data_IF_779698389064
#
_entry.id   IF_779698389064
#
_cell.length_a   1.000
_cell.length_b   1.000
_cell.length_c   1.000
_cell.angle_alpha   90.00
_cell.angle_beta   90.00
_cell.angle_gamma   90.00
#
_symmetry.space_group_name_H-M   'P 1'
#
loop_
_entity.id
_entity.type
_entity.pdbx_description
1 polymer ?
#
# COMPACT_ATOMS: atom_id res chain seq x y z
N UNK A 1 10.42 -3.46 21.64
CA UNK A 1 9.19 -3.81 22.63
C UNK A 1 8.58 -2.53 23.16
N UNK A 2 9.15 -1.36 23.71
CA UNK A 2 8.08 -0.41 24.13
C UNK A 2 6.91 0.02 22.64
N UNK A 3 7.67 0.37 21.50
CA UNK A 3 6.87 0.70 20.37
C UNK A 3 5.60 0.07 20.08
N UNK A 4 5.96 -1.38 20.34
CA UNK A 4 4.87 -2.20 19.97
C UNK A 4 3.52 -2.16 21.11
N UNK A 5 4.32 -1.95 22.21
CA UNK A 5 3.39 -1.78 23.99
C UNK A 5 3.17 -0.64 23.11
N UNK A 6 2.75 0.93 23.15
CA UNK A 6 2.75 2.01 22.28
C UNK A 6 1.33 1.85 21.52
N UNK A 7 1.66 0.84 20.32
CA UNK A 7 0.37 0.66 19.17
C UNK A 7 -0.92 -0.08 20.22
N UNK A 8 -0.26 -0.83 20.94
CA UNK A 8 -1.50 -1.76 21.62
C UNK A 8 -1.81 -0.95 22.74
N UNK A 9 -1.21 -0.13 23.21
CA UNK A 9 -2.28 0.36 23.99
C UNK A 9 -2.91 1.78 23.46
N UNK A 10 -2.55 2.23 22.49
CA UNK A 10 -3.29 3.14 21.67
C UNK A 10 -4.20 2.71 20.87
N UNK A 11 -4.14 1.72 20.33
CA UNK A 11 -5.23 0.60 19.92
C UNK A 11 -6.40 0.40 20.96
N UNK A 12 -6.02 -0.31 22.19
CA UNK A 12 -7.39 -0.35 22.78
C UNK A 12 -7.70 0.77 23.50
N UNK A 13 -7.07 1.88 23.76
CA UNK A 13 -7.36 2.98 24.72
C UNK A 13 -7.74 4.15 23.91
N UNK A 14 -7.09 4.54 22.99
CA UNK A 14 -6.88 5.68 22.12
C UNK A 14 -7.80 6.09 20.87
N UNK A 15 -7.93 4.78 20.07
CA UNK A 15 -8.65 4.93 19.15
C UNK A 15 -10.36 4.20 19.75
N UNK A 16 -10.30 3.94 20.43
CA UNK A 16 -11.40 3.53 21.35
C UNK A 16 -11.85 5.19 22.11
N UNK A 17 -11.63 5.34 22.42
CA UNK A 17 -11.79 6.56 23.09
C UNK A 17 -12.10 7.96 21.75
N UNK A 18 -11.69 7.66 20.48
CA UNK A 18 -11.71 8.96 19.71
C UNK A 18 -12.93 7.86 18.97
N UNK A 19 -13.70 6.79 18.37
CA UNK A 19 -14.76 6.19 18.15
C UNK A 19 -16.09 6.86 19.04
N UNK A 20 -15.50 6.33 20.39
CA UNK A 20 -16.94 6.43 21.06
C UNK A 20 -17.33 7.71 21.27
N UNK A 21 -16.15 9.38 21.73
CA UNK A 21 -16.39 10.23 22.26
C UNK A 21 -16.11 10.97 21.47
N UNK A 22 -15.27 11.38 20.27
CA UNK A 22 -14.82 12.08 19.57
C UNK A 22 -15.89 11.57 18.32
N UNK A 23 -15.75 10.79 17.95
CA UNK A 23 -16.91 10.53 16.27
C UNK A 23 -17.88 9.91 16.92
N UNK A 24 -17.95 9.05 17.71
CA UNK A 24 -19.59 8.91 18.17
C UNK A 24 -20.18 8.06 17.14
N UNK A 25 -19.40 7.13 17.33
CA UNK A 25 -19.60 5.76 15.74
C UNK A 25 -21.05 5.04 16.70
N UNK A 26 -22.03 5.12 15.25
CA UNK A 26 -23.34 4.40 15.47
C UNK A 26 -22.35 2.93 14.51
N UNK A 27 -23.29 1.75 15.73
CA UNK A 27 -22.70 0.54 15.00
C UNK A 27 -23.77 0.00 14.46
N UNK A 28 -25.19 0.73 14.47
CA UNK A 28 -26.42 0.04 13.50
C UNK A 28 -26.35 0.94 12.46
N UNK A 29 -25.57 1.92 11.98
CA UNK A 29 -25.50 2.77 10.80
C UNK A 29 -25.12 1.90 9.60
N UNK A 30 -26.24 2.56 8.65
CA UNK A 30 -25.37 1.49 7.23
C UNK A 30 -24.74 2.22 6.44
N UNK A 31 -23.74 1.65 6.27
CA UNK A 31 -22.35 2.32 5.16
C UNK A 31 -23.65 2.52 4.05
N UNK A 32 -22.60 3.46 2.88
CA UNK A 32 -22.91 3.86 1.64
C UNK A 32 -22.74 2.79 0.97
N UNK A 33 -21.77 2.02 0.65
CA UNK A 33 -21.92 0.50 0.46
C UNK A 33 -23.16 -0.32 0.55
N UNK A 34 -23.94 -0.30 1.12
CA UNK A 34 -25.27 -0.89 1.19
C UNK A 34 -26.70 0.05 1.18
N UNK A 35 -26.25 1.11 1.66
CA UNK A 35 -27.81 2.57 0.92
C UNK A 35 -27.39 2.44 -0.20
N UNK A 36 -26.46 2.45 -0.95
CA UNK A 36 -26.74 3.20 -2.08
C UNK A 36 -25.69 1.68 -3.23
N UNK A 37 -26.01 1.01 -3.18
CA UNK A 37 -25.50 -0.12 -3.68
C UNK A 37 -25.82 -0.32 -5.33
N UNK A 38 -24.71 0.10 -6.16
CA UNK A 38 -24.76 0.19 -7.42
C UNK A 38 -23.80 -0.64 -7.84
N UNK A 39 -22.78 -0.97 -7.65
CA UNK A 39 -22.44 -2.75 -7.98
C UNK A 39 -20.68 -2.27 -9.28
N UNK A 40 -20.66 -0.89 -9.09
CA UNK A 40 -19.46 -0.24 -9.80
C UNK A 40 -18.76 0.33 -8.64
N UNK A 41 -19.04 1.52 -7.69
CA UNK A 41 -18.43 2.49 -6.84
C UNK A 41 -18.19 2.00 -5.95
N UNK A 42 -20.19 1.84 -4.91
CA UNK A 42 -20.70 1.26 -4.08
C UNK A 42 -21.01 -0.49 -3.95
N UNK A 43 -19.66 -1.34 -3.51
CA UNK A 43 -19.79 -2.73 -3.73
C UNK A 43 -19.56 -3.00 -2.22
N UNK A 44 -20.26 -3.63 -1.60
CA UNK A 44 -20.49 -4.46 -0.27
C UNK A 44 -19.25 -4.83 0.16
N UNK A 45 -18.40 -5.41 0.93
CA UNK A 45 -17.36 -6.01 0.88
C UNK A 45 -16.78 -6.09 2.18
N UNK A 46 -16.35 -8.01 1.87
CA UNK A 46 -16.02 -8.20 3.15
C UNK A 46 -14.87 -7.53 4.35
N UNK A 47 -14.93 -7.51 5.67
CA UNK A 47 -14.12 -6.48 6.45
C UNK A 47 -12.71 -6.77 6.37
N UNK A 48 -12.47 -7.68 6.01
CA UNK A 48 -11.54 -8.93 5.82
C UNK A 48 -10.60 -8.25 4.74
N UNK A 49 -11.05 -8.22 3.85
CA UNK A 49 -10.75 -7.77 2.47
C UNK A 49 -10.32 -5.88 2.56
N UNK A 50 -11.28 -5.69 2.90
CA UNK A 50 -11.31 -3.71 2.99
C UNK A 50 -10.35 -3.85 4.22
N UNK A 51 -9.85 -4.29 5.12
CA UNK A 51 -8.70 -4.27 6.11
C UNK A 51 -7.70 -4.35 5.29
N UNK A 52 -6.78 -6.02 4.02
CA UNK A 52 -6.17 -5.93 3.60
C UNK A 52 -6.13 -4.64 2.42
N UNK A 53 -6.91 -4.41 1.80
CA UNK A 53 -6.81 -3.20 1.07
C UNK A 53 -6.55 -2.04 1.45
N UNK A 54 -6.89 -1.45 2.41
CA UNK A 54 -6.70 -0.43 3.56
C UNK A 54 -4.87 -0.38 4.24
N UNK A 55 -4.90 -1.65 4.11
CA UNK A 55 -3.40 -1.60 5.21
C UNK A 55 -2.36 -2.09 4.10
N UNK A 56 -2.57 -2.65 2.63
CA UNK A 56 -1.64 -2.61 1.99
C UNK A 56 -1.44 -1.46 0.53
N UNK A 57 -2.52 -0.25 0.87
CA UNK A 57 -2.84 1.17 0.22
C UNK A 57 -1.82 2.13 1.19
N UNK A 58 -1.87 1.63 2.81
CA UNK A 58 -1.46 2.76 3.58
C UNK A 58 0.45 2.35 3.64
N UNK A 59 0.75 0.90 3.89
CA UNK A 59 1.73 0.40 3.55
C UNK A 59 3.00 0.71 2.21
N UNK A 60 2.41 1.40 1.68
CA UNK A 60 3.16 1.21 0.04
C UNK A 60 4.87 1.48 0.45
N UNK A 61 5.33 2.26 -0.85
CA UNK A 61 6.81 2.75 -0.87
C UNK A 61 7.54 4.40 0.28
N UNK A 62 6.50 5.07 0.29
CA UNK A 62 7.03 5.83 1.25
C UNK A 62 7.05 5.79 2.78
N UNK A 63 6.12 5.23 3.24
CA UNK A 63 6.38 4.51 4.85
C UNK A 63 7.32 3.17 4.91
N UNK A 64 8.04 2.77 3.78
CA UNK A 64 9.37 2.33 3.93
C UNK A 64 10.26 2.71 4.20
N UNK A 65 10.49 3.53 2.75
CA UNK A 65 11.38 4.33 2.44
C UNK A 65 11.96 6.06 3.19
N UNK A 66 10.69 6.19 3.83
CA UNK A 66 10.89 7.63 4.74
C UNK A 66 11.35 7.29 5.87
N UNK A 67 10.95 5.91 7.19
CA UNK A 67 11.69 6.11 8.38
C UNK A 67 13.19 5.32 7.79
N UNK A 68 13.85 4.84 7.05
CA UNK A 68 14.76 4.18 6.18
C UNK A 68 15.89 5.68 6.24
N UNK A 69 15.33 6.03 5.41
CA UNK A 69 16.31 7.94 5.14
C UNK A 69 16.00 8.75 6.39
N UNK A 70 15.22 8.47 6.98
CA UNK A 70 15.04 9.76 8.34
C UNK A 70 16.39 9.22 9.74
N UNK A 71 16.52 7.75 9.14
CA UNK A 71 17.54 7.37 10.61
C UNK A 71 18.92 7.57 10.01
N UNK A 72 19.06 8.27 8.87
CA UNK A 72 20.50 9.08 8.84
C UNK A 72 20.58 10.55 9.35
N UNK A 73 19.53 10.61 9.96
CA UNK A 73 19.55 12.23 10.59
C UNK A 73 19.45 11.97 12.11
N UNK A 74 19.15 10.91 12.58
CA UNK A 74 19.32 10.03 14.21
C UNK A 74 17.87 9.17 14.29
N UNK A 75 18.45 7.70 14.58
CA UNK A 75 17.55 6.82 14.57
C UNK A 75 16.19 7.43 15.96
N UNK A 76 17.10 8.23 16.84
CA UNK A 76 15.85 8.36 18.30
C UNK A 76 15.04 9.22 17.70
N UNK A 77 15.09 10.55 16.54
CA UNK A 77 13.73 11.34 15.98
C UNK A 77 13.18 10.73 14.97
N UNK A 78 13.77 9.98 14.62
CA UNK A 78 13.14 9.40 13.52
C UNK A 78 12.25 8.44 14.37
N UNK A 79 12.43 7.33 15.09
CA UNK A 79 11.52 6.55 15.67
C UNK A 79 10.15 6.88 16.35
N UNK A 80 10.79 8.49 17.28
CA UNK A 80 9.58 8.94 18.05
C UNK A 80 8.50 9.71 16.78
N UNK A 81 8.91 9.69 15.80
CA UNK A 81 8.18 10.24 14.98
C UNK A 81 7.63 9.13 14.23
N UNK A 82 8.12 8.14 13.81
CA UNK A 82 7.45 6.51 13.54
C UNK A 82 6.09 6.23 14.13
N UNK A 83 6.29 6.36 15.58
CA UNK A 83 5.13 5.80 16.66
C UNK A 83 4.63 6.84 16.97
N UNK A 84 5.14 8.07 17.45
CA UNK A 84 3.66 9.05 17.92
C UNK A 84 3.21 9.81 16.84
N UNK A 85 3.82 10.05 15.60
CA UNK A 85 3.35 10.67 14.29
C UNK A 85 2.08 9.86 13.56
N UNK A 86 2.30 8.40 13.42
CA UNK A 86 1.44 7.36 13.17
C UNK A 86 0.24 7.00 14.33
N UNK A 87 0.75 7.41 15.48
CA UNK A 87 -0.54 7.00 16.65
C UNK A 87 -1.13 8.28 16.58
N UNK A 88 -1.13 9.39 17.20
CA UNK A 88 -1.48 10.77 16.97
C UNK A 88 -1.77 11.35 15.64
N UNK A 89 -1.43 11.48 14.87
CA UNK A 89 -1.73 12.35 13.98
C UNK A 89 -2.30 11.37 12.38
N UNK A 90 -1.03 10.37 11.56
CA UNK A 90 -1.65 9.64 10.95
C UNK A 90 -2.76 8.46 10.89
N UNK A 91 -3.37 8.03 11.99
CA UNK A 91 -4.25 7.46 12.27
C UNK A 91 -5.69 8.39 12.40
N UNK A 92 -5.25 9.39 13.39
CA UNK A 92 -6.67 10.11 13.44
C UNK A 92 -7.27 11.00 11.99
N UNK A 93 -5.73 11.65 11.18
CA UNK A 93 -5.94 11.55 9.86
C UNK A 93 -6.88 10.75 8.85
N UNK A 94 -6.53 9.48 9.10
CA UNK A 94 -7.33 8.49 8.06
C UNK A 94 -8.41 7.90 9.27
N UNK A 95 -8.66 8.22 10.19
CA UNK A 95 -9.96 7.76 10.67
C UNK A 95 -11.07 8.66 10.48
N UNK A 96 -10.57 10.03 10.74
CA UNK A 96 -11.03 11.21 10.12
C UNK A 96 -12.08 11.39 9.04
N UNK A 97 -11.05 11.17 7.91
CA UNK A 97 -11.31 11.34 6.50
C UNK A 97 -12.35 9.90 6.40
N UNK A 98 -12.19 8.51 6.79
CA UNK A 98 -13.14 7.38 7.13
C UNK A 98 -14.47 8.01 7.08
N UNK A 99 -14.62 8.42 8.69
CA UNK A 99 -15.72 8.55 9.62
C UNK A 99 -16.40 9.65 8.06
N UNK A 100 -16.09 10.92 7.98
CA UNK A 100 -16.50 11.91 7.33
C UNK A 100 -16.98 11.90 5.74
N UNK A 101 -16.15 11.01 5.07
CA UNK A 101 -16.85 10.29 4.02
C UNK A 101 -17.78 9.17 4.29
N UNK A 102 -17.89 8.34 5.21
CA UNK A 102 -18.99 7.38 5.52
C UNK A 102 -20.42 8.68 5.70
N UNK A 103 -20.03 8.85 6.89
CA UNK A 103 -21.39 10.58 6.95
C UNK A 103 -21.65 11.38 5.87
N UNK A 104 -20.94 11.16 5.00
CA UNK A 104 -21.14 11.85 3.68
C UNK A 104 -21.62 10.88 2.76
N UNK A 105 -22.34 10.05 2.41
CA UNK A 105 -22.85 9.52 1.58
C UNK A 105 -21.41 8.65 0.84
N UNK A 106 -20.40 8.63 1.28
CA UNK A 106 -19.06 7.97 0.80
C UNK A 106 -18.75 9.10 -0.52
N UNK A 107 -18.43 9.96 0.03
CA UNK A 107 -18.20 11.38 -0.88
C UNK A 107 -16.73 11.46 -0.25
N UNK A 108 -16.32 11.84 -2.01
CA UNK A 108 -14.48 11.93 -1.18
C UNK A 108 -13.85 13.41 -1.31
N UNK A 109 -13.17 13.61 -0.21
CA UNK A 109 -12.51 14.49 0.67
C UNK A 109 -12.88 15.46 -0.07
N UNK A 110 -12.54 15.85 -1.37
CA UNK A 110 -12.19 16.86 -2.44
C UNK A 110 -13.59 17.45 -2.57
N UNK A 111 -14.89 16.58 -2.79
CA UNK A 111 -16.19 16.95 -2.57
C UNK A 111 -16.40 17.52 -1.60
N UNK A 112 -16.54 17.21 -0.33
CA UNK A 112 -17.05 17.14 1.28
C UNK A 112 -15.79 18.52 1.30
N UNK A 113 -14.65 19.22 1.19
CA UNK A 113 -13.91 20.80 0.81
C UNK A 113 -15.00 21.15 0.18
N UNK A 114 -15.92 21.36 -1.35
CA UNK A 114 -16.94 22.20 -1.69
C UNK A 114 -17.91 22.39 -0.68
N UNK A 115 -18.37 21.13 -0.30
CA UNK A 115 -19.77 21.54 0.45
C UNK A 115 -19.65 22.46 1.77
N UNK A 116 -18.28 21.87 2.58
CA UNK A 116 -18.16 22.18 4.12
C UNK A 116 -17.67 23.79 3.90
N UNK A 117 -16.24 24.16 3.03
CA UNK A 117 -15.40 25.20 3.08
C UNK A 117 -15.67 25.98 1.60
N UNK A 118 -16.43 25.40 0.87
CA UNK A 118 -17.03 26.32 -0.40
C UNK A 118 -15.72 25.78 -1.63
N UNK A 119 -16.50 26.36 -2.98
CA UNK A 119 -15.54 25.48 -4.20
C UNK A 119 -14.29 26.54 -4.16
N UNK A 120 -13.59 27.63 -3.71
CA UNK A 120 -12.37 27.92 -3.99
C UNK A 120 -11.49 26.90 -2.78
N UNK A 121 -11.58 26.66 -1.83
CA UNK A 121 -10.84 25.71 -1.21
C UNK A 121 -10.91 23.95 -1.81
N UNK A 122 -11.92 23.71 -2.53
CA UNK A 122 -12.20 22.68 -3.44
C UNK A 122 -11.39 22.75 -4.48
N UNK A 123 -10.81 24.27 -5.40
CA UNK A 123 -10.41 24.17 -6.19
C UNK A 123 -8.95 24.11 -5.81
N UNK A 124 -8.33 24.61 -4.84
CA UNK A 124 -6.97 24.41 -4.52
C UNK A 124 -6.84 23.09 -3.57
N UNK A 125 -7.51 22.68 -3.20
CA UNK A 125 -7.14 20.99 -2.60
C UNK A 125 -6.67 20.49 -4.24
N UNK A 126 -7.67 20.07 -4.99
CA UNK A 126 -7.86 19.49 -6.02
C UNK A 126 -6.37 20.35 -6.71
N UNK A 127 -6.14 21.43 -6.91
CA UNK A 127 -4.77 21.82 -7.36
C UNK A 127 -3.79 20.63 -6.23
N UNK A 128 -3.30 21.13 -5.06
CA UNK A 128 -2.44 20.58 -4.44
C UNK A 128 -2.47 18.57 -4.05
N UNK A 129 -3.30 17.93 -4.51
CA UNK A 129 -3.35 16.82 -4.88
C UNK A 129 -3.27 16.46 -6.17
N UNK A 130 -3.70 17.21 -7.34
CA UNK A 130 -3.04 17.00 -8.08
C UNK A 130 -1.62 16.78 -8.92
N UNK A 131 -1.06 18.21 -8.43
CA UNK A 131 0.34 18.08 -8.29
C UNK A 131 1.60 17.14 -7.05
N UNK A 132 0.63 16.97 -6.25
CA UNK A 132 1.02 16.22 -5.09
C UNK A 132 1.29 14.76 -5.26
N UNK A 133 0.50 14.01 -5.82
CA UNK A 133 -0.20 12.71 -7.00
C UNK A 133 0.70 12.79 -7.52
N UNK A 134 1.13 13.60 -8.95
CA UNK A 134 2.00 13.57 -9.92
C UNK A 134 3.30 13.67 -10.04
N UNK A 135 3.57 13.75 -8.88
CA UNK A 135 4.86 14.17 -8.00
C UNK A 135 5.50 12.67 -7.33
N UNK A 136 4.01 12.44 -6.65
CA UNK A 136 4.10 10.92 -5.99
C UNK A 136 4.51 9.51 -6.86
N UNK A 137 3.49 9.76 -8.04
CA UNK A 137 3.51 8.69 -8.92
C UNK A 137 4.88 8.92 -9.63
N UNK A 138 5.66 10.13 -10.38
CA UNK A 138 6.87 10.03 -10.58
C UNK A 138 8.16 9.38 -10.18
N UNK A 139 8.41 9.67 -8.90
CA UNK A 139 8.88 9.01 -7.63
C UNK A 139 9.17 7.60 -7.67
N UNK A 140 7.80 7.18 -7.54
CA UNK A 140 7.27 5.63 -7.50
C UNK A 140 7.53 5.05 -8.46
N UNK A 141 7.20 5.35 -9.51
CA UNK A 141 7.31 4.67 -11.26
C UNK A 141 8.97 4.88 -11.13
N UNK A 142 9.82 5.96 -11.13
CA UNK A 142 11.48 5.99 -10.85
C UNK A 142 11.75 5.06 -9.99
N UNK A 143 11.76 5.02 -8.59
CA UNK A 143 12.14 3.87 -8.06
C UNK A 143 12.06 2.55 -8.42
N UNK A 144 10.66 2.47 -9.08
CA UNK A 144 10.56 0.91 -8.95
C UNK A 144 11.41 0.69 -10.59
N UNK A 145 11.25 1.24 -11.42
CA UNK A 145 11.86 1.40 -12.75
C UNK A 145 12.97 1.03 -12.49
N UNK A 146 13.92 1.46 -11.53
CA UNK A 146 15.44 1.33 -11.35
C UNK A 146 15.41 -0.26 -10.88
N UNK A 147 14.25 -0.40 -9.42
CA UNK A 147 14.33 -2.25 -9.27
C UNK A 147 14.29 -3.13 -10.36
N UNK A 148 13.32 -2.53 -11.59
CA UNK A 148 13.28 -3.79 -12.30
C UNK A 148 14.37 -3.82 -13.50
N UNK A 149 15.17 -2.89 -13.26
CA UNK A 149 16.19 -2.72 -14.66
C UNK A 149 17.28 -3.71 -13.97
N UNK A 150 18.23 -4.03 -15.05
CA UNK A 150 19.48 -4.86 -14.85
C UNK A 150 20.31 -3.96 -14.53
N UNK A 151 21.16 -4.27 -13.70
CA UNK A 151 22.65 -3.11 -13.17
C UNK A 151 22.44 -2.06 -13.07
N UNK A 152 21.65 -1.39 -13.12
CA UNK A 152 20.87 0.06 -12.65
C UNK A 152 21.53 0.09 -10.83
N UNK A 153 22.28 0.94 -11.04
CA UNK A 153 22.57 1.59 -9.43
C UNK A 153 21.95 3.16 -9.35
N UNK A 154 21.50 3.03 -8.77
CA UNK A 154 20.93 4.31 -8.05
C UNK A 154 21.87 4.97 -6.88
N UNK A 155 22.40 6.05 -7.42
CA UNK A 155 23.31 6.80 -6.35
C UNK A 155 22.22 8.41 -5.68
N UNK A 156 21.96 8.29 -5.20
CA UNK A 156 21.22 9.27 -4.53
C UNK A 156 22.14 10.57 -4.20
N UNK A 157 22.64 10.42 -4.62
CA UNK A 157 23.86 11.73 -5.10
C UNK A 157 24.75 11.54 -3.57
N UNK A 158 25.41 11.62 -3.17
CA UNK A 158 26.73 11.20 -1.91
C UNK A 158 25.98 10.16 -0.55
N UNK A 159 24.80 9.99 -0.85
CA UNK A 159 24.43 9.11 -0.04
C UNK A 159 25.03 7.34 0.14
N UNK A 160 26.19 7.25 -0.28
CA UNK A 160 27.19 6.18 -0.32
C UNK A 160 25.55 4.68 -0.46
N UNK A 161 24.95 4.39 -0.65
CA UNK A 161 23.60 3.66 -0.89
C UNK A 161 23.04 3.54 -2.79
N UNK A 162 24.20 2.77 -3.26
CA UNK A 162 23.37 2.03 -4.39
C UNK A 162 22.36 1.47 -4.29
N UNK A 163 21.01 1.57 -4.36
CA UNK A 163 19.76 0.36 -4.55
C UNK A 163 20.15 -0.49 -5.79
N UNK A 164 20.16 -1.40 -5.29
CA UNK A 164 20.65 -2.27 -6.43
C UNK A 164 19.34 -3.40 -6.79
N UNK A 165 19.60 -3.19 -8.41
CA UNK A 165 18.94 -3.94 -9.03
C UNK A 165 18.25 -5.18 -8.43
N UNK A 166 16.94 -5.76 -8.94
CA UNK A 166 16.37 -6.94 -8.62
C UNK A 166 15.27 -7.71 -9.42
N UNK A 167 15.66 -7.35 -11.07
CA UNK A 167 15.00 -8.14 -11.74
C UNK A 167 14.17 -9.23 -11.57
N UNK A 168 14.34 -10.44 -10.56
CA UNK A 168 13.88 -11.07 -10.10
C UNK A 168 12.34 -10.75 -9.37
N UNK A 169 12.18 -9.42 -8.98
CA UNK A 169 10.98 -8.96 -8.92
C UNK A 169 10.04 -8.80 -9.76
N UNK A 170 10.03 -8.54 -10.92
CA UNK A 170 9.67 -8.24 -12.08
C UNK A 170 8.81 -9.68 -12.18
N UNK A 171 8.74 -10.62 -12.20
CA UNK A 171 8.20 -12.46 -12.65
C UNK A 171 6.79 -11.99 -11.55
N UNK A 172 6.82 -12.16 -10.21
CA UNK A 172 6.07 -12.33 -9.27
C UNK A 172 5.04 -10.92 -9.02
N UNK A 173 5.60 -10.02 -9.58
CA UNK A 173 4.83 -8.59 -9.65
C UNK A 173 3.73 -8.45 -10.84
N UNK A 174 4.18 -9.01 -11.94
CA UNK A 174 3.52 -9.34 -12.76
C UNK A 174 2.24 -10.35 -12.63
N UNK A 175 2.77 -11.02 -12.69
CA UNK A 175 2.02 -12.43 -12.20
C UNK A 175 0.93 -12.08 -10.88
N UNK A 176 1.06 -11.59 -9.73
CA UNK A 176 0.25 -11.09 -9.36
C UNK A 176 -0.73 -10.45 -9.74
N UNK A 177 -0.18 -9.25 -10.78
CA UNK A 177 -1.52 -8.43 -11.37
C UNK A 177 -2.52 -9.71 -11.95
N UNK A 178 -2.20 -10.41 -12.36
CA UNK A 178 -2.76 -11.34 -13.50
C UNK A 178 -3.60 -12.61 -12.60
N UNK A 179 -3.03 -13.05 -11.50
CA UNK A 179 -3.80 -13.28 -10.07
C UNK A 179 -4.70 -12.57 -9.39
N UNK A 180 -4.42 -11.41 -9.37
CA UNK A 180 -5.18 -10.38 -8.77
C UNK A 180 -6.73 -10.25 -9.49
N UNK A 181 -6.62 -10.06 -10.75
CA UNK A 181 -7.58 -9.96 -12.15
C UNK A 181 -8.21 -11.58 -11.94
N UNK A 182 -7.79 -12.72 -11.75
CA UNK A 182 -8.44 -13.70 -11.48
C UNK A 182 -9.22 -13.96 -9.95
N UNK A 183 -8.63 -13.87 -9.25
CA UNK A 183 -9.14 -13.75 -7.89
C UNK A 183 -10.58 -12.76 -7.79
N UNK A 184 -10.48 -11.58 -8.36
CA UNK A 184 -11.25 -10.76 -8.16
C UNK A 184 -12.54 -11.04 -9.05
N UNK A 185 -12.38 -11.60 -10.22
CA UNK A 185 -13.62 -12.34 -10.65
C UNK A 185 -14.33 -13.75 -10.50
N UNK A 186 -13.51 -14.32 -9.56
CA UNK A 186 -14.01 -15.02 -8.93
C UNK A 186 -14.32 -14.92 -7.48
N UNK A 187 -13.95 -13.89 -6.85
CA UNK A 187 -15.33 -13.68 -5.90
C UNK A 187 -16.10 -12.39 -5.97
N UNK A 188 -15.95 -11.80 -6.70
CA UNK A 188 -16.86 -10.79 -6.66
C UNK A 188 -18.01 -11.09 -8.28
N UNK A 189 -17.51 -12.17 -8.80
CA UNK A 189 -18.65 -12.37 -10.45
C UNK A 189 -18.82 -13.75 -10.33
N UNK A 190 -18.24 -14.23 -9.85
CA UNK A 190 -18.67 -15.98 -9.46
C UNK A 190 -18.56 -15.89 -8.39
N UNK A 191 -18.73 -15.01 -7.36
CA UNK A 191 -19.48 -15.14 -5.93
C UNK A 191 -18.61 -16.49 -5.01
N UNK A 192 -17.36 -16.97 -5.08
CA UNK A 192 -16.77 -18.39 -5.05
C UNK A 192 -16.47 -17.38 -3.50
N UNK A 193 -16.18 -18.72 -2.30
CA UNK A 193 -15.78 -18.48 -1.13
C UNK A 193 -14.39 -18.17 -1.56
N UNK A 194 -13.89 -17.14 -0.24
CA UNK A 194 -12.88 -16.26 0.66
C UNK A 194 -12.07 -16.81 0.28
N UNK A 195 -12.28 -17.74 1.35
CA UNK A 195 -10.62 -18.15 1.84
C UNK A 195 -10.10 -19.43 0.68
N UNK A 196 -10.80 -20.22 0.03
CA UNK A 196 -9.84 -21.05 -1.20
C UNK A 196 -9.09 -20.65 -2.31
N UNK A 197 -9.88 -19.11 -2.65
CA UNK A 197 -9.83 -18.07 -3.84
C UNK A 197 -8.63 -17.47 -3.43
N UNK A 198 -8.58 -17.20 -1.69
CA UNK A 198 -6.91 -16.46 -1.24
C UNK A 198 -5.97 -18.04 -0.96
N UNK A 199 -6.22 -18.70 -0.41
CA UNK A 199 -5.67 -19.38 -0.60
C UNK A 199 -4.55 -20.06 -1.62
N UNK A 200 -5.24 -20.40 -2.63
CA UNK A 200 -4.98 -20.30 -3.87
C UNK A 200 -4.03 -19.01 -4.47
N UNK A 201 -4.30 -18.11 -4.20
CA UNK A 201 -3.76 -16.68 -5.11
C UNK A 201 -2.42 -16.87 -4.45
N UNK A 202 -2.82 -17.01 -2.73
CA UNK A 202 -1.20 -16.30 -2.28
C UNK A 202 -0.19 -17.78 -2.40
N UNK A 203 -0.62 -18.88 -2.20
CA UNK A 203 0.27 -20.04 -2.79
C UNK A 203 0.96 -19.48 -3.98
N UNK A 204 0.05 -19.27 -5.44
CA UNK A 204 0.52 -19.13 -6.23
C UNK A 204 1.18 -18.25 -6.62
N UNK A 205 1.33 -16.61 -5.24
CA UNK A 205 2.16 -15.90 -5.70
C UNK A 205 3.92 -16.41 -4.85
N UNK A 206 3.64 -17.18 -3.79
CA UNK A 206 4.96 -17.12 -3.41
C UNK A 206 5.56 -18.60 -3.74
N UNK A 207 4.96 -19.16 -5.02
CA UNK A 207 5.42 -20.36 -6.16
C UNK A 207 6.67 -19.05 -7.38
N UNK A 208 5.22 -18.08 -7.35
CA UNK A 208 5.70 -17.05 -8.71
C UNK A 208 7.59 -16.52 -7.95
N UNK A 209 7.53 -16.16 -6.70
CA UNK A 209 8.18 -15.37 -5.81
C UNK A 209 9.61 -16.54 -5.89
N UNK A 210 9.33 -17.56 -5.70
CA UNK A 210 10.55 -18.61 -5.82
C UNK A 210 10.94 -18.77 -7.18
N UNK A 211 10.19 -19.01 -7.94
CA UNK A 211 10.44 -18.95 -9.42
C UNK A 211 11.02 -17.73 -10.37
N UNK A 212 11.24 -16.40 -9.55
CA UNK A 212 11.22 -15.34 -9.60
C UNK A 212 12.84 -15.07 -9.36
N UNK A 213 12.70 -16.08 -8.32
CA UNK A 213 14.83 -16.63 -8.15
C UNK A 213 15.42 -17.14 -8.46
N UNK A 214 15.07 -18.54 -9.01
CA UNK A 214 15.57 -19.18 -10.00
C UNK A 214 15.69 -19.13 -11.59
N UNK A 215 14.76 -17.90 -11.80
CA UNK A 215 14.80 -17.69 -13.08
C UNK A 215 14.37 -16.21 -13.55
N UNK A 216 15.35 -14.90 -12.88
CA UNK A 216 15.22 -13.94 -12.49
C UNK A 216 15.19 -13.10 -13.56
N UNK A 217 15.00 -13.39 -15.17
CA UNK A 217 15.23 -12.93 -16.12
C UNK A 217 14.21 -13.75 -16.99
N UNK A 218 13.18 -14.46 -16.89
CA UNK A 218 12.34 -15.24 -17.54
C UNK A 218 12.98 -15.33 -19.40
N UNK A 219 13.82 -16.63 -18.64
CA UNK A 219 14.35 -16.63 -20.07
C UNK A 219 16.13 -15.57 -21.16
N UNK A 220 16.39 -14.97 -20.30
CA UNK A 220 17.06 -13.82 -20.85
C UNK A 220 18.71 -13.98 -19.55
N UNK A 221 19.89 -14.18 -20.64
CA UNK A 221 20.92 -14.56 -19.99
C UNK A 221 21.79 -13.55 -19.50
N UNK A 222 21.21 -12.18 -20.17
CA UNK A 222 22.46 -10.89 -20.28
C UNK A 222 21.55 -9.83 -19.92
N UNK A 223 22.63 -9.09 -19.14
CA UNK A 223 21.81 -7.54 -19.01
C UNK A 223 21.42 -6.87 -20.44
N UNK A 224 22.38 -6.78 -21.70
CA UNK A 224 21.60 -6.64 -22.92
C UNK A 224 20.19 -6.72 -23.82
N UNK A 225 19.98 -8.07 -22.71
CA UNK A 225 18.86 -8.14 -23.28
C UNK A 225 17.75 -8.06 -22.58
N UNK A 226 18.18 -7.42 -21.54
CA UNK A 226 16.71 -7.18 -20.82
C UNK A 226 16.29 -5.88 -20.99
N UNK A 227 14.72 -5.22 -20.82
CA UNK A 227 14.38 -3.94 -20.52
C UNK A 227 15.54 -3.24 -20.10
N UNK A 228 15.23 -1.53 -20.83
CA UNK A 228 16.35 -0.98 -20.26
C UNK A 228 15.25 0.68 -18.99
N UNK A 229 15.86 0.96 -18.06
CA UNK A 229 15.32 1.62 -17.22
C UNK A 229 14.13 2.65 -18.11
N UNK A 230 13.91 3.30 -18.98
CA UNK A 230 12.99 4.12 -19.43
C UNK A 230 11.91 3.34 -19.97
N UNK A 231 12.41 2.21 -20.48
CA UNK A 231 11.42 0.96 -21.18
C UNK A 231 10.31 0.72 -19.71
N UNK A 232 11.18 0.48 -18.46
CA UNK A 232 10.18 0.36 -17.93
C UNK A 232 9.39 1.17 -17.30
N UNK A 233 10.14 2.39 -17.61
CA UNK A 233 8.94 3.92 -17.35
C UNK A 233 7.61 4.46 -18.12
N UNK A 234 8.31 3.71 -19.28
CA UNK A 234 6.69 3.39 -19.90
C UNK A 234 5.66 2.15 -19.65
N UNK A 235 6.13 0.90 -19.49
CA UNK A 235 5.40 -0.16 -18.90
C UNK A 235 4.75 0.20 -17.84
N UNK A 236 5.31 0.83 -16.63
CA UNK A 236 4.76 1.35 -15.47
C UNK A 236 3.43 1.93 -15.61
N UNK A 237 4.12 3.27 -16.55
CA UNK A 237 2.78 4.51 -16.36
C UNK A 237 1.62 3.57 -17.36
N UNK A 238 2.26 3.17 -18.64
CA UNK A 238 1.14 2.36 -19.19
C UNK A 238 -0.11 1.55 -18.59
N UNK A 239 0.59 1.00 -17.59
CA UNK A 239 -0.18 -0.14 -16.63
C UNK A 239 -0.77 0.67 -15.51
N UNK A 240 0.50 1.92 -14.43
CA UNK A 240 -1.00 2.57 -13.57
C UNK A 240 -2.14 3.42 -14.53
N UNK A 241 -2.00 3.62 -15.84
CA UNK A 241 -3.07 4.17 -16.76
C UNK A 241 -4.57 3.32 -16.40
N UNK A 242 -4.07 1.81 -17.10
CA UNK A 242 -5.29 0.66 -17.12
C UNK A 242 -5.59 0.27 -15.99
N UNK A 243 -4.97 0.86 -15.06
CA UNK A 243 -5.14 0.16 -13.56
C UNK A 243 -6.14 1.35 -12.71
N UNK A 244 -5.89 2.53 -13.60
CA UNK A 244 -7.15 3.31 -12.72
C UNK A 244 -8.51 3.93 -13.91
N UNK A 245 -8.27 3.08 -14.80
CA UNK A 245 -9.38 3.00 -15.79
C UNK A 245 -10.63 1.58 -15.25
N UNK A 246 -9.83 0.57 -14.25
CA UNK A 246 -10.56 -0.45 -13.94
C UNK A 246 -11.52 0.03 -12.75
N UNK A 247 -12.70 -1.32 -12.91
CA UNK A 247 -13.30 -0.77 -11.25
C UNK A 247 -11.79 -1.62 -10.11
N UNK A 248 -12.36 -0.32 -8.51
CA UNK A 248 -11.43 -0.80 -8.22
C UNK A 248 -11.36 -2.05 -7.44
N UNK A 249 -12.87 -3.51 -7.44
CA UNK A 249 -13.09 -4.51 -6.66
C UNK A 249 -12.42 -5.47 -7.70
N UNK A 250 -12.14 -5.42 -9.17
CA UNK A 250 -11.81 -6.11 -9.91
C UNK A 250 -9.92 -6.09 -9.64
N UNK A 251 -9.44 -5.80 -9.86
CA UNK A 251 -7.69 -5.10 -10.21
C UNK A 251 -7.11 -4.83 -8.36
N UNK A 252 -7.20 -3.54 -8.26
CA UNK A 252 -6.66 -2.97 -7.06
C UNK A 252 -6.98 -3.74 -5.64
N UNK A 253 -8.71 -4.18 -5.43
CA UNK A 253 -8.69 -4.25 -4.27
C UNK A 253 -8.03 -6.36 -4.02
N UNK A 254 -8.63 -6.91 -5.09
CA UNK A 254 -7.52 -8.25 -5.22
C UNK A 254 -6.60 -8.38 -4.54
N UNK A 255 -5.83 -7.34 -5.97
CA UNK A 255 -3.76 -7.19 -5.55
C UNK A 255 -3.96 -7.19 -4.07
N UNK A 256 -4.03 -5.71 -3.70
CA UNK A 256 -3.95 -5.07 -2.59
C UNK A 256 -3.92 -6.60 -1.37
N UNK A 257 -5.22 -7.10 -1.04
CA UNK A 257 -5.47 -7.79 -0.33
C UNK A 257 -4.79 -9.26 -0.48
N UNK A 258 -4.19 -9.89 -1.73
CA UNK A 258 -2.98 -10.69 -1.93
C UNK A 258 -2.10 -10.36 -1.39
N UNK A 259 -1.43 -8.72 -1.38
CA UNK A 259 -0.32 -8.39 -1.28
C UNK A 259 -0.28 -7.65 0.10
N UNK A 260 -1.20 -7.71 0.84
CA UNK A 260 -1.21 -7.57 2.30
C UNK A 260 -0.75 -9.00 3.43
N UNK A 261 -1.61 -9.66 2.66
CA UNK A 261 -0.90 -11.16 3.38
C UNK A 261 0.94 -11.26 3.05
N UNK A 262 0.81 -10.69 1.61
CA UNK A 262 2.33 -11.28 1.70
C UNK A 262 3.68 -9.87 2.95
N UNK A 263 2.74 -8.72 3.15
CA UNK A 263 3.59 -7.57 3.79
C UNK A 263 2.90 -7.92 5.55
N UNK A 264 2.17 -8.54 5.98
CA UNK A 264 2.07 -9.58 7.22
C UNK A 264 3.18 -10.44 7.24
N UNK A 265 3.28 -11.62 6.02
CA UNK A 265 4.43 -12.53 6.12
C UNK A 265 5.68 -12.18 6.54
N UNK A 266 6.05 -11.13 5.45
CA UNK A 266 7.67 -10.20 5.49
C UNK A 266 7.76 -9.66 6.83
N UNK A 267 6.62 -8.84 7.57
CA UNK A 267 6.95 -8.26 9.00
C UNK A 267 7.11 -9.68 9.92
N UNK A 268 6.44 -10.67 9.85
CA UNK A 268 6.81 -11.42 10.59
C UNK A 268 7.72 -12.19 10.43
N UNK A 269 8.52 -12.37 9.44
CA UNK A 269 9.59 -13.26 9.36
C UNK A 269 11.01 -12.23 9.40
N UNK A 270 10.65 -11.53 9.24
CA UNK A 270 11.83 -9.99 9.93
C UNK A 270 12.12 -10.03 11.08
N UNK A 271 10.63 -9.62 11.60
CA UNK A 271 10.90 -9.67 13.45
C UNK A 271 11.35 -11.31 13.99
N UNK A 272 11.13 -12.20 13.27
CA UNK A 272 11.28 -13.66 13.66
C UNK A 272 13.15 -13.77 13.74
N UNK A 273 13.86 -12.82 12.26
CA UNK A 273 15.15 -13.05 11.78
C UNK A 273 16.16 -12.05 12.99
N UNK A 274 15.32 -11.15 13.02
CA UNK A 274 15.95 -9.72 13.80
C UNK A 274 16.20 -10.89 15.87
N UNK A 275 14.92 -10.78 15.74
CA UNK A 275 14.94 -11.22 17.73
C UNK A 275 15.88 -13.01 17.32
N UNK A 276 16.15 -13.40 16.70
CA UNK A 276 16.85 -14.78 16.23
C UNK A 276 17.97 -14.51 16.52
N UNK A 277 18.42 -13.84 15.71
CA UNK A 277 19.81 -13.01 15.40
C UNK A 277 20.65 -12.31 16.54
N UNK A 278 19.24 -11.73 17.22
CA UNK A 278 19.63 -11.07 18.21
C UNK A 278 20.94 -9.50 18.16
N UNK A 279 20.76 -8.89 17.04
CA UNK A 279 21.83 -8.05 16.17
C UNK A 279 21.77 -6.84 17.60
N UNK A 280 22.94 -6.40 17.88
CA UNK A 280 23.36 -5.17 18.46
C UNK A 280 23.30 -4.34 18.03
N UNK A 281 22.42 -3.18 18.31
CA UNK A 281 21.95 -2.12 17.66
C UNK A 281 23.59 -0.94 17.47
N UNK A 282 24.11 -0.93 16.30
CA UNK A 282 25.11 0.00 16.42
C UNK A 282 24.41 1.07 15.68
N UNK A 283 23.91 2.36 15.89
CA UNK A 283 23.61 2.90 15.49
C UNK A 283 24.13 4.60 15.98
N UNK A 284 24.21 5.97 15.29
CA UNK A 284 24.40 7.08 15.99
C UNK A 284 23.35 7.50 16.68
#
# INVERSE_FOLDING_TARGET
>A
AAALLCYVLGYRFYSRWLAERVFQLDETALTPAHTRKDGVDFVPTRPLVLFGHHYASIAGLAPMLGPAVAVFWGWLPALLWVVLGSLLIGCVHDFSALVLSTRHEGKSIGALCEEILGPFAKGLFLALIFFGVSLAMGVFVYVISLLFSWGADFDPTHLHQSITSFPEVVMPSGGLMLIALVAGWLLYVKKKALLPVTTVGFLSLLALIYLGYFFPTVGKSSADDWLEQETWVWVLMAYAWLASVLPVWLLLQARDFLNSLLLVLGLVLMYAGFFLQGPVFDAP
#
